data_IF_545246021241
#
_entry.id   IF_545246021241
#
_cell.length_a   1.000
_cell.length_b   1.000
_cell.length_c   1.000
_cell.angle_alpha   90.00
_cell.angle_beta   90.00
_cell.angle_gamma   90.00
#
_symmetry.space_group_name_H-M   'P 1'
#
loop_
_entity.id
_entity.type
_entity.pdbx_description
1 polymer ?
#
# COMPACT_ATOMS: atom_id res chain seq x y z
N UNK A 1 35.00 5.68 23.76
CA UNK A 1 34.32 4.83 22.79
C UNK A 1 32.99 5.44 22.84
N UNK A 2 32.46 5.88 21.83
CA UNK A 2 30.83 5.84 21.55
C UNK A 2 30.52 4.67 21.58
N UNK A 3 29.40 4.57 22.23
CA UNK A 3 28.58 3.42 22.65
C UNK A 3 27.49 2.95 20.91
N UNK A 4 27.39 3.97 20.16
CA UNK A 4 26.24 3.84 18.93
C UNK A 4 26.73 2.90 17.23
N UNK A 5 26.28 2.14 17.20
CA UNK A 5 27.07 1.56 15.75
C UNK A 5 26.93 2.70 14.51
N UNK A 6 27.83 2.76 14.02
CA UNK A 6 28.29 3.75 13.15
C UNK A 6 26.76 3.63 11.80
N UNK A 7 26.06 2.49 11.09
CA UNK A 7 25.38 2.83 10.77
C UNK A 7 23.88 3.19 11.02
N UNK A 8 23.84 4.09 12.33
CA UNK A 8 22.93 4.97 12.68
C UNK A 8 23.22 6.72 11.80
N UNK A 9 24.15 6.85 11.67
CA UNK A 9 24.30 8.51 10.77
C UNK A 9 23.85 7.56 9.14
N UNK A 10 23.67 6.71 9.00
CA UNK A 10 23.16 6.50 7.58
C UNK A 10 21.61 6.62 7.04
N UNK A 11 20.76 6.79 8.48
CA UNK A 11 19.40 7.00 8.45
C UNK A 11 19.11 8.22 8.44
N UNK A 12 18.13 8.30 7.70
CA UNK A 12 17.30 10.06 7.12
C UNK A 12 18.08 11.26 6.85
N UNK A 13 19.58 11.63 7.02
CA UNK A 13 19.97 12.51 7.10
C UNK A 13 20.52 12.78 6.15
N UNK A 14 20.54 12.38 4.98
CA UNK A 14 21.45 12.70 3.30
C UNK A 14 19.84 12.33 2.79
N UNK A 15 19.00 12.91 2.19
CA UNK A 15 18.20 13.70 1.04
C UNK A 15 19.02 14.01 -0.04
N UNK A 16 20.43 13.78 0.30
CA UNK A 16 21.64 14.84 -0.66
C UNK A 16 21.94 13.49 -2.06
N UNK A 17 21.85 12.35 -2.29
CA UNK A 17 22.31 11.51 -2.56
C UNK A 17 21.91 11.92 -4.57
N UNK A 18 20.99 12.58 -4.82
CA UNK A 18 21.25 12.98 -5.79
C UNK A 18 22.74 13.48 -6.35
N UNK A 19 23.39 13.60 -7.16
CA UNK A 19 24.62 14.04 -7.70
C UNK A 19 24.96 15.70 -7.29
N UNK A 20 23.13 16.24 -8.01
CA UNK A 20 22.90 17.47 -7.47
C UNK A 20 22.64 18.16 -5.91
N UNK A 21 22.48 17.39 -5.42
CA UNK A 21 22.12 18.28 -3.83
C UNK A 21 23.37 18.66 -2.81
N UNK A 22 24.41 18.05 -3.61
CA UNK A 22 25.87 18.59 -2.69
C UNK A 22 26.34 20.07 -3.37
N UNK A 23 25.99 20.69 -4.21
CA UNK A 23 25.85 22.05 -4.27
C UNK A 23 24.52 22.99 -3.91
N UNK A 24 24.86 23.70 -2.46
CA UNK A 24 23.52 24.42 -2.39
C UNK A 24 23.46 25.42 -3.73
N UNK A 25 22.65 25.39 -4.38
CA UNK A 25 21.83 26.20 -5.26
C UNK A 25 21.79 25.87 -6.73
N UNK A 26 22.51 24.30 -7.38
CA UNK A 26 22.34 24.23 -8.33
C UNK A 26 21.28 22.49 -8.46
N UNK A 27 20.43 22.87 -7.63
CA UNK A 27 18.75 21.60 -7.68
C UNK A 27 18.20 22.37 -9.19
N UNK A 28 18.25 21.96 -10.17
CA UNK A 28 17.14 22.87 -10.87
C UNK A 28 15.61 23.07 -10.57
N UNK A 29 15.34 21.39 -10.28
CA UNK A 29 14.01 21.55 -9.54
C UNK A 29 14.21 22.46 -8.13
N UNK A 30 14.88 22.70 -7.52
CA UNK A 30 14.67 23.33 -6.23
C UNK A 30 15.00 24.99 -6.69
N UNK A 31 15.88 25.43 -7.76
CA UNK A 31 15.25 26.96 -8.38
C UNK A 31 14.06 27.41 -9.02
N UNK A 32 12.93 26.03 -9.34
CA UNK A 32 11.80 26.97 -9.83
C UNK A 32 10.94 27.11 -8.17
N UNK A 33 10.36 28.56 -8.98
CA UNK A 33 9.99 29.43 -7.74
C UNK A 33 8.86 28.86 -7.05
N UNK A 34 8.58 28.67 -5.92
CA UNK A 34 7.91 27.60 -4.37
C UNK A 34 8.29 26.29 -4.26
N UNK A 35 9.59 25.79 -4.96
CA UNK A 35 10.00 24.35 -4.93
C UNK A 35 10.71 24.73 -4.14
N UNK A 36 10.75 23.80 -2.62
CA UNK A 36 11.80 23.68 -1.54
C UNK A 36 11.97 23.00 -1.19
N UNK A 37 12.91 22.44 -0.39
CA UNK A 37 13.40 20.85 0.19
C UNK A 37 11.83 19.69 0.17
N UNK A 38 11.06 20.50 0.67
CA UNK A 38 9.79 20.15 0.99
C UNK A 38 8.37 19.86 0.34
N UNK A 39 8.96 20.21 -0.80
CA UNK A 39 8.04 20.03 -2.57
C UNK A 39 8.16 18.78 -2.57
N UNK A 40 8.47 17.96 -2.31
CA UNK A 40 9.00 16.59 -2.82
C UNK A 40 8.44 15.15 -1.59
N UNK A 41 6.79 14.74 -1.49
CA UNK A 41 7.36 14.18 -0.44
C UNK A 41 6.79 12.64 -0.99
N UNK A 42 6.77 12.11 -0.02
CA UNK A 42 6.50 10.21 -0.82
C UNK A 42 5.16 10.29 -1.21
N UNK A 43 4.74 9.35 -2.55
CA UNK A 43 3.48 9.22 -2.23
C UNK A 43 3.13 7.64 -1.72
N UNK A 44 1.73 7.87 -0.66
CA UNK A 44 1.11 6.73 0.31
C UNK A 44 0.65 5.47 -0.72
N UNK A 45 0.49 5.75 -2.11
CA UNK A 45 -0.21 4.75 -3.11
C UNK A 45 1.23 4.15 -3.72
N UNK A 46 1.99 4.49 -4.04
CA UNK A 46 3.57 3.58 -4.47
C UNK A 46 4.53 3.13 -3.23
N UNK A 47 4.29 3.77 -2.14
CA UNK A 47 5.02 3.32 -0.72
C UNK A 47 4.78 2.08 -0.49
N UNK A 48 2.82 2.43 -0.60
CA UNK A 48 2.32 1.09 0.61
C UNK A 48 1.67 0.37 -0.33
N UNK A 49 0.92 0.91 -0.96
CA UNK A 49 -0.31 -0.07 -2.26
C UNK A 49 0.00 -0.88 -3.09
N UNK A 50 1.48 -0.27 -3.93
CA UNK A 50 1.89 -0.56 -4.82
C UNK A 50 3.53 -1.28 -4.42
N UNK A 51 3.69 -0.91 -3.36
CA UNK A 51 5.38 -1.12 -2.64
C UNK A 51 4.77 -2.00 -1.31
N UNK A 52 5.71 -2.22 -0.43
CA UNK A 52 5.73 -2.75 0.71
C UNK A 52 4.26 -3.21 1.33
N UNK A 53 3.07 -2.70 0.81
CA UNK A 53 1.78 -3.26 1.44
C UNK A 53 1.45 -4.77 0.43
N UNK A 54 1.60 -4.84 -0.90
CA UNK A 54 1.82 -6.08 -1.82
C UNK A 54 2.74 -6.90 -1.25
N UNK A 55 3.41 -7.05 -0.56
CA UNK A 55 4.60 -8.08 -0.02
C UNK A 55 4.30 -8.38 1.12
N UNK A 56 3.11 -7.18 2.10
CA UNK A 56 2.68 -7.90 3.37
C UNK A 56 1.28 -8.97 2.88
N UNK A 57 0.61 -8.69 2.02
CA UNK A 57 -0.50 -9.39 1.49
C UNK A 57 0.00 -10.36 0.75
N UNK A 58 0.54 -10.60 -0.07
CA UNK A 58 0.93 -11.77 -0.54
C UNK A 58 2.07 -12.67 0.43
N UNK A 59 2.80 -12.01 1.23
CA UNK A 59 3.54 -12.99 2.17
C UNK A 59 2.49 -13.38 3.33
N UNK A 60 1.64 -12.43 3.74
CA UNK A 60 0.10 -13.22 4.65
C UNK A 60 -0.26 -14.47 4.00
N UNK A 61 -0.70 -14.61 2.75
CA UNK A 61 -1.47 -15.38 2.11
C UNK A 61 -0.57 -16.71 2.11
N UNK A 62 0.68 -16.43 1.78
CA UNK A 62 1.30 -17.78 1.70
C UNK A 62 1.77 -18.20 3.44
N UNK A 63 2.25 -17.59 4.41
CA UNK A 63 2.01 -17.57 5.62
C UNK A 63 0.62 -18.56 6.17
N UNK A 64 -0.12 -17.93 5.61
CA UNK A 64 -1.30 -18.47 6.37
C UNK A 64 -1.53 -19.61 5.58
N UNK A 65 -1.63 -19.97 4.10
CA UNK A 65 -1.47 -21.47 3.45
C UNK A 65 -0.64 -22.15 4.07
N UNK A 66 0.52 -21.76 4.55
CA UNK A 66 1.67 -22.87 5.18
C UNK A 66 0.83 -23.09 6.67
N UNK A 67 0.28 -22.20 7.34
CA UNK A 67 0.05 -22.65 8.77
C UNK A 67 -1.57 -23.51 8.36
N UNK A 68 -1.63 -23.74 7.22
CA UNK A 68 -3.24 -24.54 7.42
C UNK A 68 -4.24 -24.12 6.96
N UNK A 69 -4.47 -22.47 7.27
CA UNK A 69 -5.65 -21.55 7.82
C UNK A 69 -6.39 -21.93 6.12
N UNK A 70 -6.12 -22.55 5.14
CA UNK A 70 -6.97 -22.72 3.78
C UNK A 70 -7.44 -24.43 3.67
N UNK A 71 -8.04 -24.84 3.18
CA UNK A 71 -8.16 -26.05 2.97
C UNK A 71 -7.68 -26.63 1.71
N UNK A 72 -6.79 -27.75 1.60
CA UNK A 72 -5.78 -28.29 0.54
C UNK A 72 -4.53 -29.62 1.22
N UNK A 73 -4.52 -30.19 -0.15
CA UNK A 73 -3.29 -31.08 -0.04
C UNK A 73 -1.95 -30.47 -0.55
N UNK A 74 -2.25 -29.89 -1.51
CA UNK A 74 -0.90 -28.96 -2.06
C UNK A 74 -1.18 -27.39 -1.45
N UNK A 75 -0.16 -26.88 -1.47
CA UNK A 75 0.21 -25.51 -1.67
C UNK A 75 -0.63 -24.51 -2.46
N UNK A 76 -0.59 -24.83 -3.64
CA UNK A 76 -1.30 -24.65 -4.88
C UNK A 76 -2.71 -24.76 -4.34
N UNK A 77 -3.64 -25.52 -4.17
CA UNK A 77 -4.79 -25.90 -3.66
C UNK A 77 -5.36 -25.34 -2.56
N UNK A 78 -4.21 -25.04 -1.42
CA UNK A 78 -4.64 -23.97 -0.29
C UNK A 78 -4.95 -22.45 -0.60
N UNK A 79 -4.03 -21.98 -1.67
CA UNK A 79 -4.16 -20.81 -2.70
C UNK A 79 -5.10 -20.68 -3.38
N UNK A 80 -5.43 -21.37 -4.11
CA UNK A 80 -6.70 -21.47 -5.08
C UNK A 80 -8.18 -21.25 -3.95
N UNK A 81 -8.09 -22.45 -2.64
CA UNK A 81 -9.42 -22.31 -1.62
C UNK A 81 -9.18 -20.90 -1.27
N UNK A 82 -8.04 -20.31 -0.63
CA UNK A 82 -8.22 -19.15 -0.35
C UNK A 82 -8.97 -17.87 -1.48
N UNK A 83 -8.55 -18.07 -2.67
CA UNK A 83 -8.70 -17.10 -3.57
C UNK A 83 -10.22 -17.76 -3.91
N UNK A 84 -10.92 -18.69 -3.55
CA UNK A 84 -12.25 -18.44 -3.73
C UNK A 84 -12.94 -18.32 -2.20
N UNK A 85 -11.98 -18.40 -1.17
CA UNK A 85 -13.10 -17.53 -0.22
C UNK A 85 -12.79 -15.64 -0.50
N UNK A 86 -11.83 -15.46 -1.16
CA UNK A 86 -11.70 -14.42 -1.16
C UNK A 86 -12.60 -13.44 -2.32
N UNK A 87 -12.83 -14.18 -3.22
CA UNK A 87 -13.85 -14.02 -4.48
C UNK A 87 -15.49 -13.92 -3.58
N UNK A 88 -15.47 -15.07 -3.17
CA UNK A 88 -17.02 -14.66 -2.17
C UNK A 88 -17.01 -13.51 -1.38
N UNK A 89 -15.98 -13.16 -0.37
CA UNK A 89 -16.47 -12.08 0.22
C UNK A 89 -16.18 -10.93 -0.35
N UNK A 90 -15.65 -10.72 -1.62
CA UNK A 90 -15.79 -9.68 -2.74
C UNK A 90 -17.24 -9.71 -2.82
N UNK A 91 -17.82 -10.38 -3.81
CA UNK A 91 -19.03 -10.57 -3.76
C UNK A 91 -20.03 -10.08 -2.98
N UNK A 92 -19.59 -10.57 -1.88
CA UNK A 92 -20.59 -10.37 -0.38
C UNK A 92 -20.80 -8.83 -0.06
N UNK A 93 -19.68 -8.11 -0.33
CA UNK A 93 -19.26 -6.52 0.17
C UNK A 93 -19.33 -5.84 -1.01
N UNK A 94 -19.68 -6.22 -2.13
CA UNK A 94 -19.72 -5.43 -3.10
C UNK A 94 -18.36 -4.74 -3.61
N UNK A 95 -17.77 -5.69 -4.13
CA UNK A 95 -16.21 -4.96 -3.90
C UNK A 95 -15.67 -5.86 -5.01
N UNK A 96 -15.09 -5.17 -6.67
CA UNK A 96 -14.60 -5.79 -7.51
C UNK A 96 -13.02 -5.59 -7.53
N UNK A 97 -12.75 -6.83 -7.82
CA UNK A 97 -10.80 -6.95 -7.45
C UNK A 97 -10.77 -7.38 -9.21
N UNK A 98 -8.98 -6.76 -9.12
CA UNK A 98 -8.85 -6.83 -11.03
C UNK A 98 -7.88 -8.47 -10.46
N UNK A 99 -7.38 -9.30 -9.65
CA UNK A 99 -7.39 -10.43 -9.42
C UNK A 99 -7.55 -11.50 -9.91
N UNK A 100 -7.12 -12.26 -10.65
CA UNK A 100 -7.12 -13.81 -11.57
C UNK A 100 -6.80 -14.85 -11.02
N UNK A 101 -6.73 -15.49 -9.30
CA UNK A 101 -6.44 -16.27 -8.87
C UNK A 101 -5.08 -16.19 -7.81
N UNK A 102 -4.87 -17.35 -7.56
CA UNK A 102 -3.35 -17.09 -6.58
C UNK A 102 -3.02 -18.88 -7.07
N UNK A 103 -1.63 -18.59 -6.92
CA UNK A 103 -0.83 -19.84 -6.84
C UNK A 103 0.56 -19.48 -6.84
N UNK A 104 1.70 -20.38 -6.76
CA UNK A 104 2.78 -19.89 -6.26
C UNK A 104 3.02 -19.39 -7.28
N UNK A 105 3.10 -19.20 -9.03
CA UNK A 105 3.20 -18.75 -10.01
C UNK A 105 2.99 -17.04 -9.33
N UNK A 106 1.93 -17.40 -9.53
CA UNK A 106 1.33 -15.80 -9.27
C UNK A 106 1.34 -15.00 -8.34
N UNK A 107 1.75 -15.55 -7.23
CA UNK A 107 2.80 -14.55 -6.43
C UNK A 107 4.15 -14.53 -6.26
N UNK A 108 4.15 -14.62 -7.54
CA UNK A 108 5.83 -14.22 -8.53
C UNK A 108 7.11 -14.99 -7.86
N UNK A 109 6.89 -16.53 -7.18
CA UNK A 109 7.33 -16.91 -6.29
C UNK A 109 7.84 -18.63 -6.96
N UNK A 110 9.28 -18.37 -7.31
CA UNK A 110 10.07 -19.89 -8.17
C UNK A 110 9.92 -21.16 -7.13
N UNK A 111 9.27 -21.09 -5.82
CA UNK A 111 9.06 -22.76 -4.97
C UNK A 111 8.60 -22.14 -3.56
N UNK A 112 8.09 -22.87 -2.69
CA UNK A 112 7.51 -22.44 -1.50
C UNK A 112 8.63 -21.56 -0.75
N UNK A 113 9.96 -21.85 -1.13
CA UNK A 113 10.92 -21.14 -0.37
C UNK A 113 11.31 -19.53 -0.69
N UNK A 114 10.82 -18.92 -1.93
CA UNK A 114 11.02 -18.11 -2.19
C UNK A 114 10.07 -16.54 -1.90
N UNK A 115 10.36 -15.45 -2.06
CA UNK A 115 9.80 -14.30 -1.83
C UNK A 115 8.54 -13.89 -2.70
N UNK A 116 7.17 -14.09 -1.55
CA UNK A 116 6.42 -13.43 -2.26
C UNK A 116 5.96 -11.95 -2.88
N UNK A 117 5.79 -11.33 -4.36
CA UNK A 117 5.95 -10.29 -4.35
C UNK A 117 4.83 -9.95 -5.44
N UNK A 118 3.88 -10.80 -5.45
CA UNK A 118 2.53 -10.16 -6.15
C UNK A 118 1.85 -10.73 -6.21
N UNK A 119 0.18 -10.20 -6.09
CA UNK A 119 -1.21 -10.89 -5.64
C UNK A 119 -1.83 -11.63 -6.90
N UNK A 120 -1.05 -12.23 -7.72
CA UNK A 120 -1.96 -12.75 -8.94
C UNK A 120 -2.36 -12.24 -10.32
N UNK A 121 -2.00 -11.12 -10.20
CA UNK A 121 -2.19 -10.21 -11.41
C UNK A 121 -0.90 -9.56 -11.71
N UNK A 122 0.03 -9.53 -13.05
CA UNK A 122 0.55 -8.94 -13.85
C UNK A 122 0.10 -7.56 -13.44
N UNK A 123 -0.74 -7.34 -13.05
CA UNK A 123 -1.67 -5.93 -13.61
C UNK A 123 -2.18 -5.65 -12.09
N UNK A 124 -1.77 -6.06 -10.67
CA UNK A 124 -2.22 -5.81 -9.24
C UNK A 124 -2.68 -4.34 -9.28
N UNK A 125 -3.57 -3.48 -9.08
CA UNK A 125 -3.64 -2.57 -8.95
C UNK A 125 -3.64 -2.22 -7.46
N UNK A 126 -3.26 -0.91 -7.04
CA UNK A 126 -3.19 -0.59 -5.93
C UNK A 126 -4.59 -0.80 -4.81
N UNK A 127 -5.40 -1.04 -5.60
CA UNK A 127 -6.58 -1.17 -4.84
C UNK A 127 -7.24 -2.66 -4.42
N UNK A 128 -6.55 -3.46 -5.32
CA UNK A 128 -6.34 -4.78 -4.94
C UNK A 128 -5.79 -5.30 -3.55
N UNK A 129 -4.45 -4.52 -3.17
CA UNK A 129 -3.76 -4.62 -2.31
C UNK A 129 -4.50 -4.37 -1.01
N UNK A 130 -5.72 -3.39 -1.44
CA UNK A 130 -6.37 -2.93 0.38
C UNK A 130 -7.45 -3.73 -0.08
N UNK A 131 -7.95 -4.68 -1.00
CA UNK A 131 -9.18 -5.53 -0.74
C UNK A 131 -8.48 -7.13 -0.49
N UNK A 132 -7.19 -6.92 -0.50
CA UNK A 132 -6.36 -8.88 0.09
C UNK A 132 -6.60 -8.23 1.53
N UNK A 133 -5.77 -6.99 1.62
CA UNK A 133 -5.81 -6.54 3.33
C UNK A 133 -7.02 -6.77 4.26
N UNK A 134 -7.85 -6.01 3.96
CA UNK A 134 -8.93 -6.08 4.42
C UNK A 134 -9.77 -7.33 4.59
N UNK A 135 -10.17 -8.29 3.38
CA UNK A 135 -10.38 -9.70 3.72
C UNK A 135 -9.24 -10.30 4.49
N UNK A 136 -7.97 -10.37 4.78
CA UNK A 136 -7.07 -10.85 5.44
C UNK A 136 -7.05 -10.50 6.95
N UNK A 137 -7.82 -9.56 7.39
CA UNK A 137 -8.17 -9.12 8.45
C UNK A 137 -9.33 -9.95 9.24
N UNK A 138 -10.25 -10.06 8.14
CA UNK A 138 -11.94 -10.75 8.36
C UNK A 138 -11.49 -12.17 8.74
N UNK A 139 -11.03 -12.42 7.59
CA UNK A 139 -10.45 -13.89 8.07
C UNK A 139 -9.62 -14.42 9.51
N UNK A 140 -8.63 -13.35 9.73
CA UNK A 140 -7.96 -13.36 10.76
C UNK A 140 -8.65 -13.11 11.88
N UNK A 141 -10.00 -12.38 12.21
CA UNK A 141 -10.81 -12.46 12.96
C UNK A 141 -11.54 -13.69 13.47
N UNK A 142 -11.69 -14.17 12.39
CA UNK A 142 -12.97 -15.58 12.66
C UNK A 142 -11.57 -16.70 12.71
N UNK A 143 -10.30 -17.01 12.72
CA UNK A 143 -9.95 -18.26 13.50
C UNK A 143 -10.17 -18.02 14.48
N UNK A 144 -10.71 -19.90 15.31
CA UNK A 144 -10.95 -19.74 16.40
C UNK A 144 -10.14 -19.61 17.35
N UNK A 145 -10.22 -18.73 18.32
CA UNK A 145 -8.93 -18.45 19.66
C UNK A 145 -8.07 -19.79 20.02
N UNK A 146 -8.91 -20.75 19.86
CA UNK A 146 -8.27 -22.15 20.39
C UNK A 146 -7.59 -23.03 19.40
N UNK A 147 -7.73 -22.94 18.43
CA UNK A 147 -6.51 -23.18 17.26
C UNK A 147 -5.44 -22.04 16.96
N UNK A 148 -5.33 -21.25 17.35
CA UNK A 148 -4.45 -20.32 17.00
C UNK A 148 -3.71 -19.25 18.23
N UNK A 149 -4.18 -19.61 19.42
CA UNK A 149 -3.67 -19.05 20.44
C UNK A 149 -1.89 -19.07 20.58
N UNK A 150 -1.41 -19.90 20.35
CA UNK A 150 0.25 -20.07 20.22
C UNK A 150 1.00 -19.45 18.88
N UNK A 151 0.49 -19.24 18.06
CA UNK A 151 1.53 -18.96 16.66
C UNK A 151 1.58 -17.44 16.47
N UNK A 152 2.61 -17.23 17.17
CA UNK A 152 2.96 -16.03 17.20
C UNK A 152 3.49 -15.08 15.66
N UNK A 153 4.08 -16.30 14.64
CA UNK A 153 3.70 -15.59 13.27
C UNK A 153 2.17 -15.08 12.46
N UNK A 154 0.95 -16.18 13.10
CA UNK A 154 -0.37 -15.43 13.13
C UNK A 154 -1.08 -14.05 13.27
N UNK A 155 -0.56 -13.86 15.00
CA UNK A 155 -0.33 -12.68 16.07
C UNK A 155 0.06 -11.76 15.06
N UNK A 156 1.27 -11.59 14.90
CA UNK A 156 2.17 -10.47 14.33
C UNK A 156 1.51 -10.54 13.11
N UNK A 157 0.78 -11.28 12.12
CA UNK A 157 0.57 -10.92 10.79
C UNK A 157 -0.66 -10.02 10.91
N UNK A 158 -1.63 -10.34 12.26
CA UNK A 158 -3.05 -10.24 12.48
C UNK A 158 -2.63 -8.20 12.91
N UNK A 159 -1.70 -8.49 13.89
CA UNK A 159 -1.50 -6.97 14.16
C UNK A 159 -1.03 -6.27 13.14
N UNK A 160 -0.01 -6.51 12.37
CA UNK A 160 0.45 -5.69 11.05
C UNK A 160 -0.72 -4.79 9.97
N UNK A 161 -1.41 -5.89 9.72
CA UNK A 161 -3.03 -6.49 9.12
C UNK A 161 -3.75 -5.29 9.53
N UNK A 162 -3.82 -5.52 10.86
CA UNK A 162 -5.37 -4.44 11.43
C UNK A 162 -4.55 -3.24 11.26
N UNK A 163 -3.88 -3.09 11.88
CA UNK A 163 -2.75 -1.60 11.75
C UNK A 163 -2.67 -0.93 10.18
N UNK A 164 -2.20 -1.85 9.76
CA UNK A 164 -2.44 -1.57 8.23
C UNK A 164 -3.85 -0.71 7.71
N UNK A 165 -4.95 -1.26 8.03
CA UNK A 165 -6.57 -1.14 7.61
C UNK A 165 -6.71 0.03 8.37
N UNK A 166 -6.52 0.02 9.78
CA UNK A 166 -6.77 1.20 10.60
C UNK A 166 -6.16 2.74 10.27
N UNK A 167 -5.10 2.88 9.59
CA UNK A 167 -3.80 3.72 9.07
C UNK A 167 -4.92 4.39 8.22
N UNK A 168 -5.45 3.44 7.01
CA UNK A 168 -5.67 4.03 6.11
C UNK A 168 -7.37 4.05 5.74
N UNK A 169 -8.00 3.64 6.97
CA UNK A 169 -9.04 3.77 6.89
C UNK A 169 -9.56 5.54 7.82
N UNK A 170 -8.71 5.48 9.15
CA UNK A 170 -8.32 6.89 9.27
C UNK A 170 -8.10 7.76 8.64
N UNK A 171 -7.12 7.70 7.59
CA UNK A 171 -7.06 8.52 6.75
C UNK A 171 -7.75 8.94 5.60
N UNK A 172 -8.50 8.02 5.10
CA UNK A 172 -9.42 8.57 3.87
C UNK A 172 -11.10 8.76 4.98
N UNK A 173 -11.24 8.91 5.89
CA UNK A 173 -12.11 9.17 6.68
C UNK A 173 -11.93 10.86 6.93
N UNK A 174 -10.87 11.06 6.91
CA UNK A 174 -10.44 12.58 6.78
C UNK A 174 -9.92 13.12 5.52
N UNK A 175 -10.64 15.01 5.67
CA UNK A 175 -10.22 15.84 4.88
C UNK A 175 -8.75 15.79 4.28
N UNK A 176 -8.44 17.01 3.50
CA UNK A 176 -7.36 17.95 3.37
C UNK A 176 -6.25 17.66 4.83
N UNK A 177 -7.23 18.25 5.48
CA UNK A 177 -6.55 18.25 6.95
C UNK A 177 -7.09 17.68 8.21
N UNK A 178 -5.69 16.40 9.04
CA UNK A 178 -6.06 15.92 9.96
C UNK A 178 -6.21 16.33 11.58
N UNK A 179 -7.86 16.54 12.13
CA UNK A 179 -7.54 17.08 13.43
C UNK A 179 -7.31 15.94 14.40
N UNK A 180 -7.02 16.30 15.49
CA UNK A 180 -7.05 15.80 16.68
C UNK A 180 -8.53 15.67 17.29
N UNK A 181 -8.80 14.18 17.52
CA UNK A 181 -7.93 12.78 17.96
C UNK A 181 -7.46 12.29 17.13
N UNK A 182 -7.87 12.43 15.63
CA UNK A 182 -7.07 11.51 14.67
C UNK A 182 -5.96 11.71 14.11
N UNK A 183 -5.30 12.94 14.29
CA UNK A 183 -3.57 12.74 13.80
C UNK A 183 -3.32 11.93 14.90
N UNK A 184 -3.58 12.04 16.35
CA UNK A 184 -2.60 11.31 17.16
C UNK A 184 -3.15 9.65 16.26
N UNK A 185 -4.14 9.17 16.68
CA UNK A 185 -4.57 7.70 16.14
C UNK A 185 -3.35 7.19 14.75
N UNK A 186 -3.70 8.09 13.80
CA UNK A 186 -2.91 8.07 12.58
C UNK A 186 -1.42 8.00 12.84
N UNK A 187 -1.08 8.58 13.86
CA UNK A 187 0.36 8.92 13.75
C UNK A 187 0.85 7.53 14.91
N UNK A 188 0.21 6.91 15.50
CA UNK A 188 0.56 5.87 16.43
C UNK A 188 0.32 4.31 15.63
N UNK A 189 -0.29 4.71 15.10
CA UNK A 189 -1.49 3.27 13.85
C UNK A 189 0.16 3.57 12.71
N UNK A 190 0.19 4.58 12.48
CA UNK A 190 1.51 4.41 11.22
C UNK A 190 2.67 3.85 12.29
N UNK A 191 3.14 3.99 12.95
CA UNK A 191 4.51 3.40 13.54
C UNK A 191 4.51 2.62 14.03
N UNK A 192 3.14 1.79 14.85
CA UNK A 192 2.58 0.44 14.91
C UNK A 192 2.51 -0.44 13.55
N UNK A 193 2.13 -0.15 12.47
CA UNK A 193 2.56 -0.76 11.29
C UNK A 193 3.73 -0.74 11.00
N UNK A 194 4.38 0.32 10.99
CA UNK A 194 6.02 -0.04 10.45
C UNK A 194 6.56 -1.26 11.65
N UNK A 195 6.37 -0.99 12.60
CA UNK A 195 7.17 -1.81 13.83
C UNK A 195 6.52 -3.21 13.71
N UNK A 196 5.48 -3.47 13.26
CA UNK A 196 4.49 -4.81 13.07
C UNK A 196 5.48 -5.48 11.86
N UNK A 197 5.60 -4.91 10.61
CA UNK A 197 6.02 -5.67 9.66
C UNK A 197 7.46 -5.95 10.07
N UNK A 198 7.93 -4.90 10.51
CA UNK A 198 9.55 -5.52 10.97
C UNK A 198 9.91 -6.30 11.94
N UNK A 199 8.80 -6.62 12.52
CA UNK A 199 9.35 -7.73 13.75
C UNK A 199 8.82 -9.27 13.15
N UNK A 200 7.66 -8.89 11.91
CA UNK A 200 7.77 -10.29 11.23
C UNK A 200 8.80 -10.31 10.23
N UNK A 201 9.33 -9.18 9.80
CA UNK A 201 10.53 -9.70 8.69
C UNK A 201 11.41 -10.13 9.99
N UNK A 202 11.85 -9.56 11.24
CA UNK A 202 12.96 -10.66 12.27
C UNK A 202 12.54 -11.72 12.14
N UNK A 203 11.49 -12.31 12.46
CA UNK A 203 11.29 -13.78 13.11
C UNK A 203 11.15 -14.18 11.43
N UNK A 204 10.63 -14.01 10.53
CA UNK A 204 10.54 -14.66 9.58
C UNK A 204 12.38 -14.68 8.85
N UNK A 205 13.20 -13.64 9.31
CA UNK A 205 14.71 -13.94 8.87
C UNK A 205 15.61 -15.35 9.90
N UNK A 206 14.67 -15.00 11.29
CA UNK A 206 15.66 -15.99 12.03
C UNK A 206 14.91 -17.45 12.42
N UNK A 207 13.88 -17.51 11.23
CA UNK A 207 13.56 -18.78 11.27
C UNK A 207 13.84 -19.47 9.53
N UNK A 208 14.89 -18.63 8.54
CA UNK A 208 15.33 -18.74 7.56
C UNK A 208 13.99 -18.55 6.55
N UNK A 209 12.99 -18.08 6.71
CA UNK A 209 11.86 -18.17 6.02
C UNK A 209 11.57 -16.97 5.29
N UNK A 210 11.52 -17.24 3.61
CA UNK A 210 11.47 -16.18 2.48
C UNK A 210 10.18 -15.56 2.68
N UNK A 211 9.08 -14.66 3.54
CA UNK A 211 8.29 -14.47 3.52
C UNK A 211 8.15 -12.38 3.52
N UNK A 212 8.62 -11.94 4.82
CA UNK A 212 8.41 -10.64 4.88
C UNK A 212 9.71 -9.89 4.79
N UNK A 213 9.70 -9.14 3.42
CA UNK A 213 11.09 -8.84 3.09
C UNK A 213 11.00 -7.18 3.37
N UNK A 214 12.12 -6.72 3.98
CA UNK A 214 12.20 -5.34 4.18
C UNK A 214 12.82 -4.68 3.05
N UNK A 215 11.84 -3.45 2.54
CA UNK A 215 12.04 -2.64 0.79
C UNK A 215 12.52 -1.24 1.84
N UNK A 216 13.36 -0.39 1.32
CA UNK A 216 13.63 1.00 1.17
C UNK A 216 12.12 1.63 1.37
N UNK A 217 10.95 1.45 0.88
CA UNK A 217 9.91 1.78 0.81
C UNK A 217 9.28 2.09 2.40
N UNK A 218 9.21 0.85 3.30
CA UNK A 218 9.22 0.97 4.51
C UNK A 218 9.32 2.23 5.23
N UNK A 219 11.28 2.39 5.05
CA UNK A 219 11.34 3.46 5.50
C UNK A 219 10.30 5.05 5.25
N UNK A 220 10.30 4.63 3.66
CA UNK A 220 9.53 6.04 3.68
C UNK A 220 7.82 6.37 3.75
N UNK A 221 7.33 5.09 4.18
CA UNK A 221 6.48 5.22 4.73
C UNK A 221 6.30 5.96 6.57
N UNK A 222 7.84 5.10 7.32
CA UNK A 222 7.79 6.04 8.26
C UNK A 222 7.71 7.73 8.05
N UNK A 223 8.91 8.06 7.05
CA UNK A 223 8.50 9.29 6.61
C UNK A 223 6.98 9.94 6.63
N UNK A 224 6.82 9.45 6.14
CA UNK A 224 4.83 9.98 6.19
C UNK A 224 4.11 9.76 7.19
N UNK A 225 4.65 8.78 8.01
CA UNK A 225 4.26 8.71 9.54
C UNK A 225 4.61 9.79 10.15
N UNK A 226 6.09 10.45 10.32
CA UNK A 226 6.45 11.39 10.61
C UNK A 226 5.79 12.83 10.36
N UNK A 227 5.63 13.06 9.03
CA UNK A 227 4.86 14.49 8.74
C UNK A 227 3.62 14.47 9.48
N UNK A 228 2.82 13.51 10.10
CA UNK A 228 2.10 13.60 10.94
C UNK A 228 1.90 13.38 12.19
N UNK A 229 2.97 13.71 12.58
CA UNK A 229 3.72 13.14 14.25
C UNK A 229 3.36 14.59 14.97
N UNK A 230 3.54 14.20 16.41
CA UNK A 230 2.97 15.11 17.28
C UNK A 230 3.57 16.17 16.98
N UNK A 231 3.07 17.49 16.86
CA UNK A 231 3.48 18.89 16.14
C UNK A 231 2.42 19.75 17.52
N UNK A 232 2.95 21.08 17.70
CA UNK A 232 2.36 22.15 18.01
C UNK A 232 0.75 22.46 17.53
N UNK A 233 1.28 22.32 16.36
CA UNK A 233 -0.20 22.09 15.68
C UNK A 233 -1.48 21.13 15.52
N UNK A 234 -2.74 22.02 15.78
CA UNK A 234 -3.66 21.28 16.38
C UNK A 234 -4.33 20.15 15.00
N UNK A 235 -3.82 20.83 14.03
CA UNK A 235 -4.05 19.97 12.29
C UNK A 235 -2.67 19.70 11.86
N UNK A 236 -2.88 18.33 10.78
CA UNK A 236 -1.92 17.82 10.56
C UNK A 236 -2.29 17.83 8.82
N UNK A 237 -1.17 18.12 7.90
CA UNK A 237 -2.16 17.61 6.41
C UNK A 237 -1.82 15.94 6.44
N UNK A 238 -2.69 15.45 5.54
CA UNK A 238 -2.92 14.25 5.21
C UNK A 238 -2.22 13.55 3.90
N UNK A 239 -1.42 12.59 4.16
CA UNK A 239 -0.58 12.18 3.27
C UNK A 239 -1.71 11.35 2.31
N UNK A 240 -2.73 11.24 2.36
CA UNK A 240 -3.52 11.02 0.73
C UNK A 240 -3.02 12.38 -0.38
N UNK A 241 -3.17 13.58 0.28
CA UNK A 241 -2.61 15.01 -0.87
C UNK A 241 -2.08 14.54 -1.38
N UNK A 242 -0.71 13.89 -1.04
CA UNK A 242 -0.08 13.45 -2.03
C UNK A 242 -0.17 12.43 -2.57
N UNK A 243 -0.91 11.58 -2.64
CA UNK A 243 -1.56 10.28 -3.37
C UNK A 243 -1.37 10.25 -4.72
N UNK A 244 -0.65 9.06 -5.31
CA UNK A 244 -1.19 9.00 -6.83
C UNK A 244 -2.38 9.02 -7.36
N UNK A 245 -3.17 8.80 -6.32
CA UNK A 245 -4.50 7.72 -6.57
C UNK A 245 -5.58 7.99 -7.83
N UNK A 246 -5.80 9.31 -7.54
CA UNK A 246 -6.56 10.13 -8.72
C UNK A 246 -5.62 10.25 -10.09
N UNK A 247 -4.60 10.29 -9.81
CA UNK A 247 -3.79 10.46 -11.56
C UNK A 247 -3.53 9.25 -12.04
N UNK A 248 -3.67 7.97 -10.88
CA UNK A 248 -3.62 6.64 -11.45
C UNK A 248 -4.58 6.02 -12.45
N UNK A 249 -6.10 6.65 -11.51
CA UNK A 249 -7.48 6.79 -12.04
C UNK A 249 -7.49 7.65 -13.42
N UNK A 250 -6.85 8.47 -13.09
CA UNK A 250 -7.54 9.24 -14.74
C UNK A 250 -6.65 8.55 -15.65
N UNK A 251 -4.85 8.14 -15.37
CA UNK A 251 -4.15 7.64 -16.69
C UNK A 251 -5.08 6.48 -17.48
N UNK A 252 -5.31 5.87 -15.80
CA UNK A 252 -6.38 4.36 -16.64
C UNK A 252 -7.47 4.58 -17.54
N UNK A 253 -7.89 5.91 -16.91
CA UNK A 253 -9.57 6.10 -18.14
C UNK A 253 -8.55 6.71 -19.52
N UNK A 254 -8.13 7.58 -19.59
CA UNK A 254 -6.84 8.43 -20.76
C UNK A 254 -6.80 7.00 -21.52
N UNK A 255 -5.96 5.84 -21.17
CA UNK A 255 -5.78 4.84 -21.63
C UNK A 255 -6.61 3.95 -22.28
N UNK A 256 -7.70 3.94 -21.48
CA UNK A 256 -8.51 3.23 -22.49
C UNK A 256 -9.21 3.97 -23.53
N UNK A 257 -9.46 4.94 -23.40
CA UNK A 257 -10.45 6.27 -24.16
C UNK A 257 -9.24 6.09 -25.61
N UNK A 258 -8.17 6.25 -25.33
CA UNK A 258 -6.80 5.95 -26.21
C UNK A 258 -6.61 4.51 -26.94
N UNK A 259 -7.06 3.64 -26.42
CA UNK A 259 -7.39 2.39 -27.59
C UNK A 259 -9.14 2.19 -28.21
N UNK A 260 -9.78 3.43 -27.68
CA UNK A 260 -10.68 3.53 -28.58
C UNK A 260 -11.13 4.20 -29.93
N UNK A 261 -9.62 5.26 -30.01
CA UNK A 261 -9.64 6.07 -31.16
C UNK A 261 -8.83 5.64 -32.31
N UNK A 262 -8.63 5.92 -33.14
CA UNK A 262 -7.42 5.91 -34.78
C UNK A 262 -6.10 6.02 -33.90
N UNK A 263 -4.95 5.22 -34.11
CA UNK A 263 -3.74 5.44 -33.84
C UNK A 263 -2.98 6.97 -34.20
N UNK A 264 -3.33 6.86 -35.44
CA UNK A 264 -2.77 8.28 -35.96
C UNK A 264 -3.56 9.97 -35.63
N UNK A 265 -4.79 9.63 -34.80
CA UNK A 265 -5.68 10.54 -34.54
C UNK A 265 -5.56 10.49 -32.76
N UNK A 266 -4.74 9.83 -32.04
CA UNK A 266 -5.05 9.62 -30.95
C UNK A 266 -4.94 10.69 -29.98
N UNK A 267 -4.10 11.72 -30.17
CA UNK A 267 -4.00 12.84 -29.24
C UNK A 267 -5.11 13.59 -29.26
N UNK A 268 -5.75 13.78 -30.80
CA UNK A 268 -6.88 14.71 -30.25
C UNK A 268 -7.55 14.34 -30.81
N UNK A 269 -8.48 13.17 -30.77
CA UNK A 269 -9.11 12.22 -30.33
C UNK A 269 -9.61 12.07 -28.65
N UNK A 270 -8.50 11.58 -28.46
CA UNK A 270 -8.03 11.09 -26.70
C UNK A 270 -8.63 12.82 -25.99
N UNK A 271 -8.28 13.51 -26.89
CA UNK A 271 -8.73 15.24 -26.00
C UNK A 271 -10.10 15.15 -25.90
N UNK A 272 -10.53 15.17 -27.46
CA UNK A 272 -11.95 15.56 -27.55
C UNK A 272 -12.98 14.66 -27.02
N UNK A 273 -12.20 13.23 -26.50
CA UNK A 273 -13.67 12.48 -25.79
C UNK A 273 -13.35 12.42 -24.24
N UNK A 274 -12.38 13.07 -23.76
CA UNK A 274 -12.34 12.95 -22.83
C UNK A 274 -12.74 14.37 -22.19
N UNK A 275 -12.45 15.68 -22.92
CA UNK A 275 -13.13 16.84 -22.78
C UNK A 275 -14.64 16.58 -22.80
N UNK A 276 -15.32 15.72 -23.66
CA UNK A 276 -16.84 15.40 -23.86
C UNK A 276 -17.02 15.23 -23.00
N UNK A 277 -16.78 13.55 -22.32
CA UNK A 277 -17.26 13.19 -20.75
C UNK A 277 -17.38 14.06 -19.38
N UNK A 278 -15.87 14.86 -19.55
CA UNK A 278 -16.44 16.04 -18.59
C UNK A 278 -17.59 16.84 -18.37
N UNK A 279 -18.02 17.14 -20.17
CA UNK A 279 -18.99 18.41 -20.39
C UNK A 279 -20.35 17.02 -20.13
N UNK A 280 -20.38 16.05 -20.55
CA UNK A 280 -21.56 15.06 -19.65
C UNK A 280 -21.73 15.26 -18.55
N UNK A 281 -20.50 14.73 -17.54
CA UNK A 281 -20.43 14.98 -16.01
C UNK A 281 -21.04 16.44 -15.38
N UNK A 282 -20.34 17.18 -15.90
CA UNK A 282 -20.54 18.60 -15.58
C UNK A 282 -22.21 19.04 -16.03
N UNK A 283 -22.86 19.09 -17.17
CA UNK A 283 -24.22 18.85 -17.13
C UNK A 283 -25.02 17.93 -16.42
N UNK A 284 -24.75 16.37 -16.10
CA UNK A 284 -25.42 15.86 -15.21
C UNK A 284 -25.16 16.21 -13.97
N UNK A 285 -24.60 16.79 -13.17
CA UNK A 285 -23.98 17.11 -12.07
C UNK A 285 -25.19 17.59 -11.07
N UNK A 286 -26.11 17.14 -10.47
CA UNK A 286 -26.58 17.86 -9.58
C UNK A 286 -25.74 18.17 -8.01
N UNK A 287 -26.22 19.58 -7.74
CA UNK A 287 -25.37 19.24 -6.16
C UNK A 287 -26.36 18.17 -5.07
N UNK A 288 -25.31 17.83 -3.99
CA UNK A 288 -25.88 17.07 -3.14
C UNK A 288 -26.99 17.73 -2.17
N UNK A 289 -28.30 17.30 -2.26
CA UNK A 289 -29.25 18.04 -1.60
C UNK A 289 -28.89 17.52 0.22
N UNK A 290 -28.34 18.74 0.56
CA UNK A 290 -28.11 18.92 2.15
C UNK A 290 -29.16 18.30 3.08
#
# INVERSE_FOLDING_TARGET
MSLEAPWRDTMGLRRSTSPSWCQEGDIPLLQIPGMGQNAILPDSCHVFHLGWGVDLAASGLALMARRGCFDGRSFDNRLHDAYKRFTRWCYENNKTTGISGWSTRKLDMKSQNDWPTSLGSCNSKAYDTALVLQWMECCLDNIDPWDCSEDDFLKGLKYAVATSNMFFKTLRSCGVFIAEPKKSVVYFVGQAMCEAYGHLASKCFANNLKLFRLRPKVHFQQHLTLLMGPTSAPVAFSALNFSCWADEDYIGRISRLSRSVHPLRSSYRCIQKALGLYKCQFLNWKPASD
#
